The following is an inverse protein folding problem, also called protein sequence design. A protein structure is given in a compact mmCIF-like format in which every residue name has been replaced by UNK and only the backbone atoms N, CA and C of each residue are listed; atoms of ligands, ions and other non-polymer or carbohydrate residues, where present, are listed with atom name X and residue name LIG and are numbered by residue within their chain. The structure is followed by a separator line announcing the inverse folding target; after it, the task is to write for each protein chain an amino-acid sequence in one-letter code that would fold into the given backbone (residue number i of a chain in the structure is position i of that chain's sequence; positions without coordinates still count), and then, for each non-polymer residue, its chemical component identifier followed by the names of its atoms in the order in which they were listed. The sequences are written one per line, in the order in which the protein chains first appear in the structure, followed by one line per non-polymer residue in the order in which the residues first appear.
data_IF_440146270687
#
_entry.id   IF_440146270687
#
_cell.length_a   1.000
_cell.length_b   1.000
_cell.length_c   1.000
_cell.angle_alpha   90.00
_cell.angle_beta   90.00
_cell.angle_gamma   90.00
#
_symmetry.space_group_name_H-M   'P 1'
#
loop_
_entity.id
_entity.type
_entity.pdbx_description
1 polymer ?
#
# COMPACT_ATOMS: atom_id res chain seq x y z
N UNK A 1 -18.31 -12.96 3.91
CA UNK A 1 -17.10 -11.92 3.96
C UNK A 1 -16.32 -11.13 3.60
N UNK A 2 -16.39 -9.57 4.40
CA UNK A 2 -15.59 -8.67 3.04
C UNK A 2 -14.35 -8.77 3.17
N UNK A 3 -13.64 -8.70 1.80
CA UNK A 3 -11.90 -8.80 2.07
C UNK A 3 -11.89 -7.29 2.33
N UNK A 4 -10.91 -6.75 3.03
CA UNK A 4 -10.70 -5.51 3.57
C UNK A 4 -9.54 -5.11 2.05
N UNK A 5 -9.80 -3.59 1.51
CA UNK A 5 -9.40 -3.23 0.23
C UNK A 5 -8.58 -1.91 0.92
N UNK A 6 -6.84 -1.79 0.83
CA UNK A 6 -6.36 -1.24 0.74
C UNK A 6 -5.70 -0.39 -0.86
N UNK A 7 -5.41 0.43 -0.62
CA UNK A 7 -4.86 1.31 -1.89
C UNK A 7 -3.44 1.85 -1.52
N UNK A 8 -2.82 2.48 -2.61
CA UNK A 8 -1.32 2.65 -2.68
C UNK A 8 -1.21 2.93 -3.81
N UNK A 9 -0.69 3.85 -4.01
CA UNK A 9 0.03 4.89 -5.29
C UNK A 9 1.41 5.43 -4.94
N UNK A 10 2.31 5.32 -5.55
CA UNK A 10 4.06 5.48 -5.37
C UNK A 10 4.04 7.24 -5.71
N UNK A 11 3.30 7.55 -6.81
CA UNK A 11 3.15 9.01 -6.96
C UNK A 11 2.39 9.82 -6.27
N UNK A 12 1.53 9.69 -6.01
CA UNK A 12 0.16 10.52 -5.09
C UNK A 12 0.33 10.43 -3.90
N UNK A 13 0.40 9.20 -3.49
CA UNK A 13 0.17 8.39 -1.83
C UNK A 13 0.96 9.08 -0.79
N UNK A 14 0.78 8.70 0.24
CA UNK A 14 1.39 9.37 1.43
C UNK A 14 1.26 8.09 2.64
N UNK A 15 2.24 7.61 3.10
CA UNK A 15 2.49 6.69 4.23
C UNK A 15 1.56 7.48 5.64
N UNK A 16 1.15 8.32 5.80
CA UNK A 16 0.20 8.82 7.04
C UNK A 16 -1.60 8.84 6.43
N UNK A 17 -1.82 8.51 5.41
CA UNK A 17 -2.84 8.63 5.26
C UNK A 17 -3.22 7.08 5.40
N UNK A 18 -5.08 6.57 5.28
CA UNK A 18 -5.73 5.39 5.59
C UNK A 18 -5.37 4.47 4.69
N UNK A 19 -5.12 4.73 3.62
CA UNK A 19 -4.87 4.14 2.35
C UNK A 19 -6.68 3.44 1.62
N UNK A 20 -7.61 4.55 1.89
CA UNK A 20 -8.47 4.46 1.39
C UNK A 20 -8.34 4.92 -0.33
N UNK A 21 -9.17 4.67 -1.17
CA UNK A 21 -9.32 5.07 -2.36
C UNK A 21 -8.87 6.50 -2.77
N UNK A 22 -9.79 7.25 -1.89
CA UNK A 22 -9.55 8.36 -1.93
C UNK A 22 -7.53 9.07 -1.22
N UNK A 23 -7.71 8.72 -0.33
CA UNK A 23 -6.30 8.34 0.65
C UNK A 23 -5.67 7.54 0.83
N UNK A 24 -4.81 7.18 -0.61
CA UNK A 24 -3.68 5.79 -0.36
C UNK A 24 -2.39 6.12 -0.14
N UNK A 25 -2.34 5.07 0.97
CA UNK A 25 -0.75 4.63 1.07
C UNK A 25 0.24 5.11 -0.20
N UNK A 26 1.52 5.73 0.33
CA UNK A 26 2.61 5.87 -0.65
C UNK A 26 3.21 4.33 -1.22
N UNK A 27 3.60 3.70 -0.45
CA UNK A 27 4.16 2.44 -0.01
C UNK A 27 3.33 1.06 0.48
N UNK A 28 3.84 0.15 -0.98
CA UNK A 28 3.21 -1.49 -0.42
C UNK A 28 3.58 -1.79 1.04
N UNK A 29 4.95 -1.11 1.30
CA UNK A 29 5.23 -1.96 2.81
C UNK A 29 4.75 -1.26 4.11
N UNK A 30 3.69 -0.24 3.62
CA UNK A 30 2.95 0.45 4.80
C UNK A 30 1.84 0.06 4.60
N UNK A 31 1.23 -0.58 3.42
CA UNK A 31 -0.02 -1.39 3.58
C UNK A 31 0.36 -3.11 4.03
N UNK A 32 1.68 -2.97 3.73
CA UNK A 32 1.43 -5.12 4.38
C UNK A 32 1.46 -4.64 5.82
N UNK A 33 1.81 -4.11 6.55
CA UNK A 33 1.42 -3.97 7.70
C UNK A 33 0.43 -3.29 8.49
N UNK A 34 -0.25 -3.36 7.62
CA UNK A 34 -1.83 -2.78 8.36
C UNK A 34 -2.99 -3.04 7.62
N UNK A 35 -2.65 -4.00 6.94
CA UNK A 35 -3.98 -4.93 5.92
C UNK A 35 -4.60 -5.91 7.06
N UNK A 36 -5.68 -5.68 7.14
CA UNK A 36 -6.18 -6.42 7.94
C UNK A 36 -6.41 -8.02 7.57
N UNK A 37 -5.87 -9.47 7.53
CA UNK A 37 -6.16 -10.72 7.03
C UNK A 37 -7.51 -11.11 7.06
N UNK A 38 -8.12 -11.57 6.04
CA UNK A 38 -8.04 -11.50 4.56
C UNK A 38 -7.85 -10.22 3.65
N UNK A 39 -7.48 -9.86 2.97
CA UNK A 39 -7.39 -8.48 2.31
C UNK A 39 -6.77 -8.59 0.90
N UNK A 40 -6.52 -7.30 0.58
CA UNK A 40 -6.17 -7.32 -1.17
C UNK A 40 -5.83 -5.67 -1.25
N UNK A 41 -4.41 -5.36 -1.41
CA UNK A 41 -3.34 -4.41 -0.98
C UNK A 41 -3.85 -3.90 -3.44
N UNK A 42 -4.54 -2.60 -3.75
CA UNK A 42 -4.27 -2.26 -4.92
C UNK A 42 -3.51 -1.35 -5.61
N UNK A 43 -2.99 -1.36 -5.90
CA UNK A 43 -1.59 -0.37 -6.99
C UNK A 43 -2.34 0.49 -7.99
N UNK A 44 -1.94 1.47 -8.04
CA UNK A 44 -1.95 2.46 -9.48
C UNK A 44 -0.76 1.86 -9.52
N UNK A 45 -0.84 2.43 -11.26
CA UNK A 45 0.41 2.41 -12.26
C UNK A 45 1.40 2.93 -11.62
N UNK A 46 2.48 2.75 -11.36
CA UNK A 46 4.14 3.48 -11.16
C UNK A 46 5.11 2.18 -11.19
N UNK A 47 6.33 2.82 -10.54
CA UNK A 47 7.48 1.76 -10.23
C UNK A 47 7.20 2.14 -8.74
N UNK A 48 7.45 0.42 -8.07
CA UNK A 48 7.59 1.07 -6.49
C UNK A 48 9.00 0.48 -6.17
N UNK A 49 10.08 1.14 -6.03
CA UNK A 49 11.36 0.99 -5.84
C UNK A 49 11.88 2.04 -4.44
N UNK A 50 13.08 1.62 -4.29
CA UNK A 50 13.49 2.26 -3.23
C UNK A 50 13.85 3.51 -3.26
N UNK A 51 13.62 4.05 -4.44
CA UNK A 51 13.48 5.75 -5.13
C UNK A 51 12.12 6.32 -4.63
N UNK A 52 11.11 5.61 -4.60
CA UNK A 52 9.77 5.81 -4.03
C UNK A 52 9.60 5.35 -2.76
N UNK A 53 10.60 5.49 -1.68
CA UNK A 53 10.57 4.85 -0.31
C UNK A 53 10.18 3.60 -0.31
N UNK A 54 10.18 2.57 -1.09
CA UNK A 54 10.11 1.40 -0.28
C UNK A 54 11.24 0.25 0.03
N UNK A 55 11.06 -0.17 0.89
CA UNK A 55 11.46 -1.23 1.48
C UNK A 55 11.51 -2.94 1.26
N UNK A 56 12.71 -2.91 -0.07
CA UNK A 56 13.11 -4.52 0.28
C UNK A 56 13.41 -5.42 1.34
N UNK A 57 13.09 -7.01 1.37
CA UNK A 57 12.27 -7.50 0.93
C UNK A 57 10.76 -7.03 1.12
N UNK A 58 9.65 -6.99 0.26
CA UNK A 58 8.25 -7.49 0.62
C UNK A 58 8.07 -8.35 1.49
N UNK A 59 7.30 -8.10 2.66
CA UNK A 59 7.08 -9.67 3.64
C UNK A 59 5.50 -9.72 3.35
N UNK A 60 4.79 -10.62 3.13
CA UNK A 60 3.89 -10.72 3.28
C UNK A 60 3.07 -11.46 4.59
N UNK A 61 2.41 -10.48 5.32
CA UNK A 61 2.17 -11.51 6.93
C UNK A 61 1.33 -13.06 6.87
#
# INVERSE_FOLDING_TARGET
MKLASLYVNPITGNDSNNGSQLSPFKTITRALKTIPSPGIIRLSEGSYSTQTREIFPLVIP
#
